data_IF_289625322767
#
_entry.id   IF_289625322767
#
_cell.length_a   1.000
_cell.length_b   1.000
_cell.length_c   1.000
_cell.angle_alpha   90.00
_cell.angle_beta   90.00
_cell.angle_gamma   90.00
#
_symmetry.space_group_name_H-M   'P 1'
#
loop_
_entity.id
_entity.type
_entity.pdbx_description
1 polymer ?
#
# COMPACT_ATOMS: atom_id res chain seq x y z
N UNK A 1 20.82 -7.42 0.99
CA UNK A 1 20.09 -6.16 1.58
C UNK A 1 20.79 -5.09 0.92
N UNK A 2 21.24 -5.05 0.36
CA UNK A 2 21.58 -3.48 -0.50
C UNK A 2 20.45 -2.87 -1.31
N UNK A 3 19.67 -3.83 -1.87
CA UNK A 3 18.62 -3.20 -2.71
C UNK A 3 17.36 -2.81 -1.94
N UNK A 4 17.36 -3.97 -0.72
CA UNK A 4 16.06 -3.54 0.06
C UNK A 4 16.56 -1.89 0.88
N UNK A 5 17.81 -2.09 1.41
CA UNK A 5 18.25 -0.73 1.78
C UNK A 5 17.63 0.34 1.08
N UNK A 6 17.69 0.34 0.09
CA UNK A 6 17.65 1.81 -1.01
C UNK A 6 15.88 1.56 -0.90
N UNK A 7 15.02 1.11 -0.09
CA UNK A 7 13.40 1.25 -0.37
C UNK A 7 13.60 3.10 0.63
N UNK A 8 12.70 4.16 -0.08
CA UNK A 8 12.38 4.75 0.88
C UNK A 8 11.55 4.74 1.77
N UNK A 9 11.72 4.50 3.12
CA UNK A 9 10.88 4.27 4.34
C UNK A 9 10.01 5.49 4.19
N UNK A 10 10.23 6.37 4.34
CA UNK A 10 9.44 7.77 4.70
C UNK A 10 8.32 7.97 3.47
N UNK A 11 8.50 7.36 2.07
CA UNK A 11 7.63 7.79 1.28
C UNK A 11 6.69 6.85 1.44
N UNK A 12 7.00 4.74 1.57
CA UNK A 12 6.56 4.68 2.50
C UNK A 12 5.81 4.58 3.17
N UNK A 13 5.85 5.44 4.41
CA UNK A 13 5.23 5.84 5.59
C UNK A 13 3.69 6.46 5.26
N UNK A 14 4.41 7.63 4.61
CA UNK A 14 3.41 8.13 3.99
C UNK A 14 2.24 7.72 2.94
N UNK A 15 2.57 6.52 2.17
CA UNK A 15 1.52 5.83 1.46
C UNK A 15 1.01 4.77 2.33
N UNK A 16 1.57 4.29 3.15
CA UNK A 16 0.69 3.49 3.98
C UNK A 16 -0.24 4.30 5.37
N UNK A 17 -0.13 5.43 4.93
CA UNK A 17 -0.65 5.84 5.83
C UNK A 17 -2.26 7.06 4.90
N UNK A 18 -1.90 7.01 4.23
CA UNK A 18 -2.93 7.56 3.16
C UNK A 18 -3.53 6.38 2.55
N UNK A 19 -3.43 5.07 2.63
CA UNK A 19 -4.37 4.26 2.13
C UNK A 19 -4.88 3.64 3.47
N UNK A 20 -4.26 3.50 4.54
CA UNK A 20 -5.09 3.08 5.84
C UNK A 20 -6.30 4.21 5.99
N UNK A 21 -6.16 5.69 5.62
CA UNK A 21 -6.82 6.89 5.64
C UNK A 21 -8.25 6.19 4.81
N UNK A 22 -8.01 5.37 3.80
CA UNK A 22 -8.97 5.11 2.37
C UNK A 22 -9.31 3.67 3.06
N UNK A 23 -9.37 3.23 4.29
CA UNK A 23 -9.71 2.00 4.73
C UNK A 23 -8.84 0.61 3.73
N UNK A 24 -7.70 0.63 3.55
CA UNK A 24 -6.67 -0.18 3.18
C UNK A 24 -5.68 -0.22 4.02
N UNK A 25 -6.00 -1.36 4.76
CA UNK A 25 -4.67 -1.74 5.48
C UNK A 25 -3.64 -2.55 4.68
N UNK A 26 -2.44 -2.07 4.97
CA UNK A 26 -1.23 -2.91 4.18
C UNK A 26 -0.27 -3.28 5.18
N UNK A 27 0.75 -4.26 5.07
CA UNK A 27 1.80 -4.63 5.84
C UNK A 27 2.66 -3.05 6.22
N UNK A 28 2.65 -3.03 7.39
CA UNK A 28 3.16 -1.82 8.11
C UNK A 28 4.66 -1.81 8.09
N UNK A 29 5.31 -2.28 6.85
CA UNK A 29 6.86 -2.75 6.70
C UNK A 29 6.89 -2.33 4.93
N UNK A 30 7.69 -1.68 5.15
CA UNK A 30 8.25 -1.41 3.46
C UNK A 30 9.19 -3.13 2.99
N UNK A 31 9.23 -3.57 3.21
CA UNK A 31 10.42 -4.60 3.90
C UNK A 31 9.29 -6.17 3.62
N UNK A 32 7.91 -6.02 3.60
CA UNK A 32 7.06 -6.96 3.83
C UNK A 32 6.35 -7.55 2.65
N UNK A 33 5.61 -8.41 2.10
CA UNK A 33 4.91 -8.43 1.03
C UNK A 33 3.49 -8.65 1.34
N UNK A 34 2.89 -8.52 0.38
CA UNK A 34 1.47 -8.35 0.39
C UNK A 34 0.80 -9.92 0.21
N UNK A 35 -0.60 -10.34 1.07
CA UNK A 35 -1.09 -11.41 0.86
C UNK A 35 -2.77 -11.29 0.77
N UNK A 36 -2.73 -12.30 -0.41
CA UNK A 36 -4.21 -12.46 -1.02
C UNK A 36 -4.90 -13.75 -0.55
N UNK A 37 -5.95 -13.97 -0.31
CA UNK A 37 -6.76 -14.80 0.02
C UNK A 37 -8.10 -14.88 -0.62
N UNK A 38 -9.21 -15.68 -1.05
CA UNK A 38 -9.97 -16.07 -1.74
C UNK A 38 -11.29 -15.90 -1.42
N UNK A 39 -10.93 -14.74 -0.31
CA UNK A 39 -12.21 -14.27 0.28
C UNK A 39 -12.49 -12.67 -0.56
N UNK A 40 -11.58 -12.22 -1.22
CA UNK A 40 -11.15 -10.81 -2.44
C UNK A 40 -11.87 -10.87 -3.37
N UNK A 41 -12.81 -10.18 -4.02
CA UNK A 41 -13.70 -10.13 -4.76
C UNK A 41 -12.77 -9.06 -5.62
N UNK A 42 -13.48 -9.35 -7.36
CA UNK A 42 -12.47 -7.86 -8.21
C UNK A 42 -13.07 -6.94 -8.05
N UNK A 43 -14.13 -6.86 -6.93
CA UNK A 43 -14.68 -5.04 -6.80
C UNK A 43 -13.53 -4.46 -5.20
N UNK A 44 -13.27 -5.62 -4.21
CA UNK A 44 -12.39 -5.70 -2.93
C UNK A 44 -10.96 -4.90 -3.89
N UNK A 45 -10.37 -5.67 -5.26
CA UNK A 45 -9.17 -5.29 -6.22
C UNK A 45 -9.55 -4.10 -6.21
N UNK A 46 -10.47 -3.66 -7.41
CA UNK A 46 -11.11 -2.34 -7.38
C UNK A 46 -10.81 -0.96 -6.68
N UNK A 47 -11.60 -1.30 -5.47
CA UNK A 47 -11.03 -0.37 -4.33
C UNK A 47 -9.88 -0.07 -3.95
N UNK A 48 -9.42 -1.06 -3.93
CA UNK A 48 -8.03 -1.17 -3.87
C UNK A 48 -6.98 -0.63 -4.79
N UNK A 49 -7.21 -0.59 -5.70
CA UNK A 49 -6.12 -0.17 -6.87
C UNK A 49 -6.50 1.29 -7.16
N UNK A 50 -7.81 1.84 -7.10
CA UNK A 50 -7.97 2.99 -6.94
C UNK A 50 -7.94 3.75 -5.37
N UNK A 51 -7.71 3.00 -4.42
CA UNK A 51 -7.49 3.98 -3.45
C UNK A 51 -5.59 4.26 -3.25
N UNK A 52 -4.82 3.12 -3.81
CA UNK A 52 -3.60 3.29 -4.28
C UNK A 52 -3.40 4.33 -4.89
N UNK A 53 -4.18 4.72 -6.11
CA UNK A 53 -4.11 5.67 -6.96
C UNK A 53 -4.13 7.24 -6.65
N UNK A 54 -5.19 6.59 -5.80
CA UNK A 54 -5.52 8.27 -4.69
C UNK A 54 -4.55 8.54 -3.83
N UNK A 55 -3.81 7.65 -3.55
CA UNK A 55 -2.69 7.92 -2.40
C UNK A 55 -1.57 8.63 -2.98
N UNK A 56 -1.07 7.89 -3.75
CA UNK A 56 -0.20 8.47 -4.76
C UNK A 56 -0.40 9.65 -4.89
N UNK A 57 -1.32 10.10 -5.59
CA UNK A 57 -1.64 11.44 -6.00
C UNK A 57 -1.63 12.58 -4.78
N UNK A 58 -1.94 11.58 -3.78
CA UNK A 58 -1.81 12.85 -2.71
C UNK A 58 -0.50 13.14 -2.15
N UNK A 59 0.32 12.04 -2.10
CA UNK A 59 1.86 12.02 -1.28
C UNK A 59 2.92 12.65 -2.36
N UNK A 60 2.63 12.59 -3.13
CA UNK A 60 3.09 13.02 -4.67
C UNK A 60 3.28 14.58 -5.19
#
# INVERSE_FOLDING_TARGET
FASAAAANNELFKHFFHAMLRKGVYLPPSAFESWFLNNALSYADLDVTIKAAEESLQEIL
#
